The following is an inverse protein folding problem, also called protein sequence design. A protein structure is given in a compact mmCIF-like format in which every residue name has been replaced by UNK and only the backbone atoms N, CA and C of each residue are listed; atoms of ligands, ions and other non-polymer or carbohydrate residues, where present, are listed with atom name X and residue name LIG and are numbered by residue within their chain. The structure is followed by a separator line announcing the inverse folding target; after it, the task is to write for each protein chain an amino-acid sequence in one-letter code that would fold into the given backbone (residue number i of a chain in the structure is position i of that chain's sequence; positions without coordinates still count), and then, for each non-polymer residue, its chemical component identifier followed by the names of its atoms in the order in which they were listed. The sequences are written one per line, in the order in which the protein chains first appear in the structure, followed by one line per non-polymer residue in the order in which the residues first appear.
data_IF_804887626148
#
_entry.id   IF_804887626148
#
_cell.length_a   1.000
_cell.length_b   1.000
_cell.length_c   1.000
_cell.angle_alpha   90.00
_cell.angle_beta   90.00
_cell.angle_gamma   90.00
#
_symmetry.space_group_name_H-M   'P 1'
#
loop_
_entity.id
_entity.type
_entity.pdbx_description
1 polymer ?
#
# COMPACT_ATOMS: atom_id res chain seq x y z
N UNK A 1 10.72 9.62 5.09
CA UNK A 1 9.45 8.64 5.15
C UNK A 1 8.20 9.23 6.07
N UNK A 2 7.14 9.47 5.42
CA UNK A 2 5.82 10.04 6.19
C UNK A 2 5.16 8.77 6.37
N UNK A 3 5.13 7.92 7.30
CA UNK A 3 4.50 6.22 7.55
C UNK A 3 2.82 7.10 7.88
N UNK A 4 1.82 7.13 7.01
CA UNK A 4 0.43 7.07 7.58
C UNK A 4 0.04 6.19 7.59
N UNK A 5 -0.76 5.86 8.97
CA UNK A 5 -0.83 4.53 9.67
C UNK A 5 -2.56 4.36 8.97
N UNK A 6 -3.31 3.75 8.00
CA UNK A 6 -4.27 3.11 8.11
C UNK A 6 -4.30 1.62 8.56
N UNK A 7 -4.50 1.50 9.74
CA UNK A 7 -4.99 0.57 11.11
C UNK A 7 -6.66 0.33 10.49
N UNK A 8 -6.65 -0.10 9.53
CA UNK A 8 -8.00 -0.31 8.82
C UNK A 8 -8.14 -2.14 8.70
N UNK A 9 -9.59 -2.38 9.85
CA UNK A 9 -9.28 -4.37 9.19
C UNK A 9 -10.52 -4.19 7.67
N UNK A 10 -10.16 -4.49 6.31
CA UNK A 10 -10.87 -4.47 5.68
C UNK A 10 -11.73 -5.66 5.78
N UNK A 11 -12.29 -5.79 6.71
CA UNK A 11 -12.64 -7.18 6.71
C UNK A 11 -14.12 -7.85 6.55
N UNK A 12 -14.74 -6.48 6.12
CA UNK A 12 -16.04 -6.81 5.22
C UNK A 12 -15.90 -7.18 3.95
N UNK A 13 -14.56 -6.82 3.14
CA UNK A 13 -14.38 -6.72 1.84
C UNK A 13 -13.86 -8.04 1.35
N UNK A 14 -12.98 -8.77 2.75
CA UNK A 14 -12.27 -10.38 1.93
C UNK A 14 -12.36 -11.30 2.54
N UNK A 15 -13.66 -11.88 3.17
CA UNK A 15 -13.86 -12.49 4.30
C UNK A 15 -13.02 -12.72 5.36
N UNK A 16 -12.11 -12.37 5.63
CA UNK A 16 -10.98 -12.81 6.75
C UNK A 16 -10.01 -11.65 7.08
N UNK A 17 -9.71 -11.43 8.73
CA UNK A 17 -9.11 -10.37 9.14
C UNK A 17 -8.37 -9.87 7.97
N UNK A 18 -8.10 -8.43 7.96
CA UNK A 18 -6.95 -7.89 7.22
C UNK A 18 -6.54 -6.68 7.66
N UNK A 19 -5.37 -6.58 7.54
CA UNK A 19 -4.77 -4.87 7.82
C UNK A 19 -4.03 -5.02 6.90
N UNK A 20 -3.43 -3.31 7.12
CA UNK A 20 -2.38 -2.80 6.04
C UNK A 20 -1.91 -1.36 6.71
N UNK A 21 -0.59 -1.01 5.98
CA UNK A 21 0.08 0.35 6.56
C UNK A 21 0.49 0.83 4.61
N UNK A 22 0.35 2.02 4.89
CA UNK A 22 0.49 3.09 4.06
C UNK A 22 2.22 3.59 4.56
N UNK A 23 2.82 3.72 2.89
CA UNK A 23 4.48 4.38 3.29
C UNK A 23 4.45 5.25 2.06
N UNK A 24 5.11 6.49 2.38
CA UNK A 24 5.23 7.20 1.26
C UNK A 24 6.74 8.14 1.42
N UNK A 25 7.46 8.15 0.87
CA UNK A 25 9.03 9.21 0.79
C UNK A 25 8.45 10.45 0.52
N UNK A 26 9.34 11.03 1.43
CA UNK A 26 9.39 12.69 0.74
C UNK A 26 9.88 12.58 -1.07
N UNK A 27 8.86 13.51 -1.13
CA UNK A 27 8.82 14.27 -2.82
C UNK A 27 8.39 13.18 -3.44
N UNK A 28 7.29 12.19 -2.90
CA UNK A 28 6.83 11.51 -3.57
C UNK A 28 7.55 10.47 -4.66
N UNK A 29 8.56 10.29 -4.32
CA UNK A 29 9.61 8.95 -5.12
C UNK A 29 9.27 7.76 -5.06
N UNK A 30 8.67 7.29 -3.61
CA UNK A 30 8.37 5.75 -3.32
C UNK A 30 7.19 5.92 -2.80
N UNK A 31 5.78 5.16 -3.06
CA UNK A 31 4.59 4.49 -2.40
C UNK A 31 4.88 3.26 -2.50
N UNK A 32 4.47 2.84 -1.06
CA UNK A 32 4.07 1.37 -0.87
C UNK A 32 2.63 1.47 0.11
N UNK A 33 2.14 0.13 0.13
CA UNK A 33 1.43 -0.33 0.22
C UNK A 33 1.94 -1.69 1.45
N UNK A 34 2.30 -2.28 2.16
CA UNK A 34 1.71 -3.93 2.97
C UNK A 34 0.86 -4.01 3.78
N UNK A 35 0.47 -5.11 3.83
CA UNK A 35 -0.96 -5.74 4.53
C UNK A 35 -0.63 -7.27 4.21
N UNK A 36 -1.29 -7.55 5.28
CA UNK A 36 -1.59 -9.05 5.81
C UNK A 36 -2.87 -9.65 5.45
N UNK A 37 -3.20 -10.70 4.93
CA UNK A 37 -4.57 -11.76 5.49
C UNK A 37 -4.19 -12.95 4.51
N UNK A 38 -5.42 -14.23 5.05
CA UNK A 38 -5.43 -15.51 4.36
C UNK A 38 -3.88 -15.76 4.47
N UNK A 39 -3.56 -15.95 5.96
CA UNK A 39 -1.98 -16.68 5.92
C UNK A 39 -0.73 -15.51 5.30
N UNK A 40 -0.93 -15.15 4.48
CA UNK A 40 0.16 -14.57 3.52
C UNK A 40 0.29 -12.75 4.06
N UNK A 41 1.25 -12.34 3.47
CA UNK A 41 1.76 -11.14 3.58
C UNK A 41 2.32 -10.91 2.40
N UNK A 42 1.72 -9.27 1.94
CA UNK A 42 2.00 -9.35 0.63
C UNK A 42 2.69 -7.70 0.80
N UNK A 43 3.52 -6.69 -0.18
CA UNK A 43 3.91 -5.71 -0.01
C UNK A 43 3.72 -5.30 -1.41
N UNK A 44 3.51 -4.06 -1.59
CA UNK A 44 3.32 -3.53 -3.28
C UNK A 44 4.27 -2.06 -3.09
N UNK A 45 5.41 -1.93 -3.78
CA UNK A 45 6.02 -0.81 -4.41
C UNK A 45 5.29 0.30 -5.38
N UNK A 46 5.29 1.49 -5.85
CA UNK A 46 5.50 2.33 -7.01
C UNK A 46 6.38 3.28 -6.67
N UNK A 47 6.86 3.03 -8.13
CA UNK A 47 8.20 4.17 -8.18
C UNK A 47 8.71 4.39 -9.57
N UNK A 48 9.64 5.26 -9.97
CA UNK A 48 10.06 5.28 -11.17
C UNK A 48 11.86 4.74 -10.77
N UNK A 49 12.13 4.14 -11.22
CA UNK A 49 13.50 3.30 -11.16
C UNK A 49 14.33 4.62 -11.36
N UNK A 50 14.47 5.33 -12.15
CA UNK A 50 15.38 6.65 -12.29
C UNK A 50 15.50 7.35 -11.19
N UNK A 51 14.20 6.91 -10.09
CA UNK A 51 14.06 7.66 -8.65
C UNK A 51 13.60 9.18 -9.00
N UNK A 52 13.24 9.34 -10.30
CA UNK A 52 11.81 11.06 -10.44
C UNK A 52 11.17 10.95 -9.59
N UNK A 53 10.42 11.99 -9.31
CA UNK A 53 9.32 12.40 -8.49
C UNK A 53 7.93 11.98 -9.00
N UNK A 54 7.19 10.96 -8.76
CA UNK A 54 5.70 10.33 -9.23
C UNK A 54 5.05 12.07 -9.12
N UNK A 55 3.76 11.77 -9.97
CA UNK A 55 2.98 12.60 -9.35
C UNK A 55 1.54 12.77 -8.73
N UNK A 56 2.09 12.87 -7.10
CA UNK A 56 1.36 12.88 -6.26
C UNK A 56 0.77 11.47 -5.81
N UNK A 57 1.91 10.69 -6.40
CA UNK A 57 1.08 8.91 -5.96
C UNK A 57 1.74 8.91 -4.42
N UNK A 58 0.85 8.58 -3.70
CA UNK A 58 0.81 8.13 -2.30
C UNK A 58 0.72 6.21 -1.76
N UNK A 59 1.09 5.90 -0.60
CA UNK A 59 0.73 4.46 -0.73
C UNK A 59 -0.66 4.15 -0.34
N UNK A 60 -1.55 5.03 -0.15
CA UNK A 60 -3.07 4.99 -0.04
C UNK A 60 -3.53 4.88 -1.44
N UNK A 61 -2.68 4.87 -2.80
CA UNK A 61 -3.39 5.40 -3.86
C UNK A 61 -3.10 3.53 -4.86
N UNK A 62 -1.88 4.47 -6.11
CA UNK A 62 -2.01 2.85 -6.83
C UNK A 62 -1.44 1.35 -5.75
N UNK A 63 -0.52 1.93 -5.00
CA UNK A 63 0.11 0.45 -4.01
C UNK A 63 -1.28 -0.38 -3.50
N UNK A 64 -2.15 0.34 -2.79
CA UNK A 64 -3.51 -0.05 -1.80
C UNK A 64 -4.29 -0.78 -2.80
N UNK A 65 -4.31 -0.13 -3.63
CA UNK A 65 -5.18 -0.45 -5.24
C UNK A 65 -5.07 -2.27 -5.43
N UNK A 66 -3.65 -2.02 -5.96
CA UNK A 66 -3.12 -3.07 -6.30
C UNK A 66 -2.73 -4.29 -5.46
N UNK A 67 -2.66 -3.50 -4.32
CA UNK A 67 -3.01 -5.16 -3.09
C UNK A 67 -4.20 -5.48 -3.23
N UNK A 68 -5.29 -4.88 -3.13
CA UNK A 68 -6.26 -4.92 -2.78
C UNK A 68 -6.75 -6.14 -4.39
N UNK A 69 -6.60 -5.64 -5.20
CA UNK A 69 -6.68 -6.44 -6.89
C UNK A 69 -6.01 -7.93 -6.35
N UNK A 70 -4.78 -7.71 -5.75
CA UNK A 70 -4.28 -8.58 -5.61
C UNK A 70 -5.08 -9.81 -4.30
N UNK A 71 -5.72 -9.50 -3.51
CA UNK A 71 -6.23 -10.34 -2.69
C UNK A 71 -7.58 -10.41 -2.94
N UNK A 72 -8.23 -10.02 -3.73
CA UNK A 72 -9.70 -10.50 -3.89
C UNK A 72 -9.64 -11.72 -4.59
#
# INVERSE_FOLDING_TARGET
MIVSAVAGAFGGAFGVPVAGKTGTSQDFRDAWFVGYGRNIVVAVWVGNDSNAPMNGVTGSSLPAVIWKAFMA
#
